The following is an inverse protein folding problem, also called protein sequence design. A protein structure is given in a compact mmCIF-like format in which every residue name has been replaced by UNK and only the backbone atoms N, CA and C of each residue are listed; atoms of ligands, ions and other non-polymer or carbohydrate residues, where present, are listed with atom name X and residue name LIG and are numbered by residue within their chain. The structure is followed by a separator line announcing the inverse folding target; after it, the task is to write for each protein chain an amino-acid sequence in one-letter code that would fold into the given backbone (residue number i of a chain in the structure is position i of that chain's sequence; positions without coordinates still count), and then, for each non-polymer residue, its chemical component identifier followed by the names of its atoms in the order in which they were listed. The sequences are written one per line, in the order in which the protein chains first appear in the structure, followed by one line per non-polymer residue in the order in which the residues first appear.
data_IF_828536967162
#
_entry.id   IF_828536967162
#
_cell.length_a   1.000
_cell.length_b   1.000
_cell.length_c   1.000
_cell.angle_alpha   90.00
_cell.angle_beta   90.00
_cell.angle_gamma   90.00
#
_symmetry.space_group_name_H-M   'P 1'
#
loop_
_entity.id
_entity.type
_entity.pdbx_description
1 polymer ?
#
# COMPACT_ATOMS: atom_id res chain seq x y z
N UNK A 1 39.66 -19.17 -4.39
CA UNK A 1 38.67 -19.38 -5.18
C UNK A 1 37.06 -18.98 -4.93
N UNK A 2 36.76 -18.50 -5.43
CA UNK A 2 35.33 -17.53 -4.90
C UNK A 2 33.95 -18.36 -4.47
N UNK A 3 33.99 -17.92 -3.07
CA UNK A 3 32.53 -18.82 -2.79
C UNK A 3 31.73 -17.65 -2.86
N UNK A 4 31.12 -18.29 -3.80
CA UNK A 4 29.42 -17.76 -4.96
C UNK A 4 28.41 -18.10 -3.89
N UNK A 5 27.82 -17.10 -2.73
CA UNK A 5 26.93 -17.22 -1.92
C UNK A 5 25.91 -17.31 -2.77
N UNK A 6 25.16 -18.64 -2.88
CA UNK A 6 24.15 -18.32 -3.65
C UNK A 6 22.62 -17.98 -2.14
N UNK A 7 22.34 -16.21 -2.90
CA UNK A 7 21.43 -16.15 -2.10
C UNK A 7 20.37 -16.66 -2.20
N UNK A 8 19.84 -17.57 -1.72
CA UNK A 8 18.30 -17.86 -1.34
C UNK A 8 17.57 -17.02 -1.02
N UNK A 9 16.66 -16.62 -2.21
CA UNK A 9 15.51 -15.96 -2.22
C UNK A 9 14.53 -16.35 -2.43
N UNK A 10 13.90 -16.76 -1.27
CA UNK A 10 12.13 -17.44 -0.60
C UNK A 10 11.41 -16.20 -1.39
N UNK A 11 11.20 -16.33 -2.34
CA UNK A 11 9.49 -15.68 -3.09
C UNK A 11 8.51 -16.68 -2.41
N UNK A 12 7.89 -16.23 -0.73
CA UNK A 12 7.18 -16.65 -0.82
C UNK A 12 6.14 -15.49 -1.30
N UNK A 13 5.36 -16.76 -2.26
CA UNK A 13 4.41 -16.38 -3.06
C UNK A 13 3.12 -15.38 -2.20
N UNK A 14 3.28 -13.85 -1.87
CA UNK A 14 2.06 -13.19 -1.38
C UNK A 14 0.97 -12.95 -2.07
N UNK A 15 0.01 -13.95 -1.93
CA UNK A 15 -1.45 -13.67 -2.13
C UNK A 15 -1.65 -12.47 -2.03
N UNK A 16 -1.29 -11.69 -2.82
CA UNK A 16 -1.66 -9.59 -2.12
C UNK A 16 -3.63 -9.75 -2.77
N UNK A 17 -3.58 -10.52 -4.19
CA UNK A 17 -4.72 -10.15 -4.42
C UNK A 17 -5.86 -11.23 -3.96
N UNK A 18 -6.73 -10.73 -3.77
CA UNK A 18 -7.69 -11.67 -2.67
C UNK A 18 -9.00 -12.02 -3.37
N UNK A 19 -9.38 -11.26 -4.97
CA UNK A 19 -10.35 -12.17 -5.34
C UNK A 19 -9.81 -11.25 -7.45
N UNK A 20 -10.47 -11.28 -7.94
CA UNK A 20 -10.90 -11.34 -9.81
C UNK A 20 -11.05 -9.77 -10.00
N UNK A 21 -11.23 -8.98 -9.04
CA UNK A 21 -11.81 -7.52 -9.03
C UNK A 21 -11.15 -6.64 -9.92
N UNK A 22 -11.17 -5.66 -10.69
CA UNK A 22 -10.68 -5.01 -11.44
C UNK A 22 -9.70 -3.92 -10.60
N UNK A 23 -8.72 -3.93 -10.31
CA UNK A 23 -7.57 -2.97 -9.67
C UNK A 23 -7.63 -2.09 -10.58
N UNK A 24 -8.16 -0.73 -10.47
CA UNK A 24 -7.69 0.25 -11.55
C UNK A 24 -6.00 1.13 -10.87
N UNK A 25 -4.81 1.08 -11.28
CA UNK A 25 -3.65 1.42 -10.54
C UNK A 25 -3.55 3.27 -11.21
N UNK A 26 -3.69 3.93 -10.43
CA UNK A 26 -2.86 5.34 -10.13
C UNK A 26 -1.63 5.85 -10.02
N UNK A 27 -1.17 6.47 -10.46
CA UNK A 27 0.48 7.37 -10.75
C UNK A 27 0.17 8.45 -9.68
N UNK A 28 0.73 8.61 -8.49
CA UNK A 28 0.86 9.88 -8.24
C UNK A 28 2.36 10.11 -7.59
N UNK A 29 2.94 11.34 -6.97
CA UNK A 29 4.34 11.95 -6.31
C UNK A 29 4.07 11.59 -4.73
N UNK A 30 5.01 10.74 -4.15
CA UNK A 30 5.31 10.06 -3.21
C UNK A 30 5.62 11.48 -1.93
N UNK A 31 5.15 11.65 -1.03
CA UNK A 31 5.37 12.77 -0.21
C UNK A 31 6.07 12.71 0.99
N UNK A 32 6.29 11.31 0.92
CA UNK A 32 7.11 10.64 1.87
C UNK A 32 7.45 8.94 1.71
N UNK A 33 8.60 8.23 2.31
CA UNK A 33 8.82 6.85 2.08
C UNK A 33 7.84 6.13 2.44
N UNK A 34 7.09 5.68 0.96
CA UNK A 34 6.13 4.67 1.16
C UNK A 34 6.50 3.38 0.78
N UNK A 35 6.08 2.28 1.71
CA UNK A 35 6.42 0.96 1.61
C UNK A 35 5.48 0.16 0.56
N UNK A 36 6.07 -0.88 0.16
CA UNK A 36 5.21 -1.89 -1.15
C UNK A 36 4.02 -2.39 -0.06
N UNK A 37 2.67 -2.21 -0.55
CA UNK A 37 1.33 -2.89 -0.20
C UNK A 37 1.40 -2.35 1.17
N UNK A 38 1.47 -0.86 1.45
CA UNK A 38 1.33 -0.13 2.52
C UNK A 38 -0.28 0.94 2.50
N UNK A 39 -1.03 0.89 3.13
CA UNK A 39 -2.20 1.71 2.40
C UNK A 39 -1.90 3.14 2.43
N UNK A 40 -2.10 4.13 1.64
CA UNK A 40 -1.71 5.42 1.38
C UNK A 40 -2.67 6.24 1.24
N UNK A 41 -2.80 7.53 1.92
CA UNK A 41 -3.64 8.64 1.59
C UNK A 41 -3.11 9.83 0.82
N UNK A 42 -3.94 10.65 0.48
CA UNK A 42 -3.57 12.15 0.35
C UNK A 42 -3.46 13.11 0.86
N UNK A 43 -2.11 13.81 1.13
CA UNK A 43 -1.53 15.00 2.07
C UNK A 43 -1.96 15.79 1.36
N UNK A 44 -3.69 16.18 1.78
CA UNK A 44 -4.08 17.42 1.64
C UNK A 44 -3.54 18.80 2.02
N UNK A 45 -2.81 18.47 2.80
CA UNK A 45 -2.33 20.02 3.32
C UNK A 45 -0.78 20.37 3.12
N UNK A 46 -0.28 18.87 2.00
CA UNK A 46 1.48 19.24 1.09
C UNK A 46 0.73 18.33 -0.38
N UNK A 47 0.38 20.00 -0.81
CA UNK A 47 0.76 19.79 -2.64
C UNK A 47 -0.13 18.64 -3.23
N UNK A 48 -1.01 17.55 -2.07
CA UNK A 48 -2.00 16.45 -2.80
C UNK A 48 -0.91 15.02 -3.02
N UNK A 49 0.31 15.56 -2.32
CA UNK A 49 1.05 14.53 -2.54
C UNK A 49 1.10 13.01 -1.26
N UNK A 50 1.45 11.77 -2.12
CA UNK A 50 0.87 10.13 -1.81
C UNK A 50 1.94 10.27 -0.22
N UNK A 51 1.27 9.52 0.76
CA UNK A 51 2.00 9.79 1.83
C UNK A 51 1.38 8.66 2.51
N UNK A 52 2.52 7.35 3.42
CA UNK A 52 1.23 6.18 3.88
C UNK A 52 0.72 7.10 4.96
N UNK A 53 -0.38 6.23 5.24
CA UNK A 53 -1.74 6.34 6.14
C UNK A 53 -0.93 5.94 7.56
N UNK A 54 -0.87 7.24 8.08
CA UNK A 54 -0.48 7.17 9.38
C UNK A 54 -1.17 6.81 10.17
N UNK A 55 -1.09 6.40 11.61
CA UNK A 55 -2.16 5.46 12.80
C UNK A 55 -2.36 7.20 13.06
N UNK A 56 -4.35 7.39 13.54
CA UNK A 56 -4.74 8.47 13.82
C UNK A 56 -5.76 8.79 12.25
N UNK A 57 -4.91 8.54 11.23
CA UNK A 57 -5.79 8.63 10.15
C UNK A 57 -6.47 7.81 9.14
N UNK A 58 -6.41 6.55 9.65
CA UNK A 58 -6.99 5.22 8.89
C UNK A 58 -8.23 5.80 8.16
N UNK A 59 -8.91 6.58 8.22
CA UNK A 59 -10.08 7.02 7.81
C UNK A 59 -9.95 7.28 6.68
N UNK A 60 -9.00 7.95 6.16
CA UNK A 60 -8.13 8.73 4.98
C UNK A 60 -7.59 8.05 4.24
N UNK A 61 -7.63 6.49 4.23
CA UNK A 61 -6.66 5.52 3.01
C UNK A 61 -7.47 6.35 1.95
N UNK A 62 -6.71 6.27 0.87
CA UNK A 62 -7.28 6.31 -0.95
C UNK A 62 -6.90 4.86 -1.37
N UNK A 63 -6.36 4.38 -1.05
CA UNK A 63 -5.64 3.24 -1.88
C UNK A 63 -4.73 2.25 -0.88
N UNK A 64 -3.96 1.78 -1.68
CA UNK A 64 -2.84 0.81 -1.11
C UNK A 64 -1.66 0.91 -2.48
N UNK A 65 -0.27 1.07 -1.82
CA UNK A 65 0.86 0.72 -2.72
C UNK A 65 0.80 -0.19 -3.49
N UNK A 66 1.35 0.29 -4.80
CA UNK A 66 1.54 -1.35 -5.70
C UNK A 66 2.94 -1.32 -5.94
N UNK A 67 3.91 -0.31 -5.21
CA UNK A 67 5.37 -0.48 -5.42
C UNK A 67 5.91 0.71 -4.02
N UNK A 68 7.00 0.03 -3.89
CA UNK A 68 7.75 0.88 -2.47
C UNK A 68 8.14 2.48 -3.08
N UNK A 69 7.99 3.13 -2.59
CA UNK A 69 8.62 4.56 -3.41
C UNK A 69 8.93 5.57 -2.76
N UNK A 70 10.34 6.20 -2.80
CA UNK A 70 10.67 7.40 -2.21
C UNK A 70 10.44 8.56 -2.31
N UNK A 71 10.61 9.23 -1.30
CA UNK A 71 9.87 10.94 -1.07
C UNK A 71 10.40 11.65 -2.26
N UNK A 72 9.19 11.74 -3.14
CA UNK A 72 9.50 12.96 -4.46
C UNK A 72 9.69 11.95 -5.86
N UNK A 73 9.56 10.84 -5.52
CA UNK A 73 9.31 9.43 -6.70
C UNK A 73 8.05 9.11 -7.13
N UNK A 74 7.14 8.66 -8.65
CA UNK A 74 6.25 8.56 -8.46
C UNK A 74 6.16 7.19 -7.90
N UNK A 75 4.94 6.82 -6.98
CA UNK A 75 4.29 6.17 -6.77
C UNK A 75 3.24 5.37 -7.37
N UNK A 76 2.68 4.18 -7.90
CA UNK A 76 1.81 3.36 -8.37
C UNK A 76 1.05 3.03 -6.42
N UNK A 77 -0.10 3.58 -6.83
CA UNK A 77 -1.37 2.60 -5.43
C UNK A 77 -2.49 2.56 -6.44
N UNK A 78 -3.33 1.45 -6.19
CA UNK A 78 -4.13 0.65 -6.45
C UNK A 78 -5.45 1.51 -5.49
N UNK A 79 -5.75 2.03 -6.91
CA UNK A 79 -7.99 2.59 -5.99
C UNK A 79 -8.90 1.63 -6.05
N UNK A 80 -8.92 1.24 -6.50
CA UNK A 80 -9.73 -0.37 -6.67
C UNK A 80 -8.94 -1.60 -6.56
N UNK A 81 -9.46 -2.55 -5.99
CA UNK A 81 -9.30 -4.02 -5.84
C UNK A 81 -9.61 -4.69 -4.32
N UNK A 82 -9.43 -6.12 -4.63
CA UNK A 82 -9.58 -7.03 -3.93
C UNK A 82 -8.03 -7.25 -2.94
N UNK A 83 -8.09 -6.97 -1.49
CA UNK A 83 -6.68 -7.02 -1.52
C UNK A 83 -6.94 -8.59 0.09
N UNK A 84 -5.74 -8.97 0.38
CA UNK A 84 -5.58 -9.82 1.78
C UNK A 84 -4.87 -8.76 2.78
N UNK A 85 -5.67 -8.61 3.55
CA UNK A 85 -5.73 -8.04 5.03
C UNK A 85 -3.79 -8.08 5.34
N UNK A 86 -3.94 -9.17 5.48
CA UNK A 86 -2.31 -9.90 6.52
C UNK A 86 -1.40 -10.06 5.04
N UNK A 87 -1.48 -8.95 3.91
CA UNK A 87 -0.85 -8.78 3.06
C UNK A 87 -0.37 -7.98 2.96
N UNK A 88 -1.38 -6.38 3.44
CA UNK A 88 -0.56 -5.03 4.15
C UNK A 88 0.17 -4.90 4.95
N UNK A 89 1.17 -3.96 4.49
CA UNK A 89 2.49 -3.11 5.25
C UNK A 89 1.49 -2.33 6.18
N UNK A 90 1.08 -2.95 6.83
CA UNK A 90 0.42 -1.64 7.95
C UNK A 90 1.55 -1.21 9.01
N UNK A 91 1.79 -0.03 9.60
CA UNK A 91 2.02 0.17 10.90
C UNK A 91 1.44 -0.26 12.04
N UNK A 92 2.43 -0.75 12.75
CA UNK A 92 2.24 -1.21 14.08
C UNK A 92 1.18 -1.00 14.84
N UNK A 93 0.64 0.49 14.67
CA UNK A 93 0.22 1.25 15.40
C UNK A 93 -1.43 1.81 14.70
N UNK A 94 -1.68 1.23 13.96
CA UNK A 94 -2.93 1.44 12.83
C UNK A 94 -3.87 0.47 12.97
N UNK A 95 -4.88 1.14 12.92
CA UNK A 95 -5.92 0.10 12.92
C UNK A 95 -6.64 -0.82 11.80
N UNK A 96 -6.26 -1.93 11.69
CA UNK A 96 -7.11 -2.68 10.59
C UNK A 96 -8.45 -2.46 10.14
N UNK A 97 -9.71 -2.13 10.96
CA UNK A 97 -10.74 -2.31 11.05
C UNK A 97 -11.12 -1.14 9.76
N UNK A 98 -10.52 0.07 10.70
CA UNK A 98 -10.86 1.56 10.09
C UNK A 98 -10.36 1.71 8.92
N UNK A 99 -9.01 1.04 8.54
CA UNK A 99 -8.07 0.99 7.13
C UNK A 99 -9.33 -0.14 6.50
N UNK A 100 -9.92 -0.78 6.63
CA UNK A 100 -11.04 -1.59 5.78
C UNK A 100 -11.93 -0.94 5.80
N UNK A 101 -12.43 -0.05 6.88
CA UNK A 101 -14.08 0.62 5.95
C UNK A 101 -13.83 2.04 5.22
N UNK A 102 -12.29 2.16 5.57
CA UNK A 102 -11.80 3.66 4.69
C UNK A 102 -11.74 3.33 2.96
N UNK A 103 -10.85 2.15 3.23
CA UNK A 103 -10.63 1.63 2.03
C UNK A 103 -11.18 0.96 1.08
N UNK A 104 -12.96 0.44 1.75
CA UNK A 104 -13.97 -0.21 1.05
C UNK A 104 -15.08 1.25 0.41
N UNK A 105 -14.85 2.56 0.92
CA UNK A 105 -15.31 3.77 0.75
C UNK A 105 -14.82 4.30 -0.96
N UNK A 106 -13.51 3.37 -1.05
CA UNK A 106 -12.77 3.79 -2.52
C UNK A 106 -13.28 2.64 -3.19
N UNK A 107 -13.57 1.59 -3.20
CA UNK A 107 -14.20 0.23 -3.51
C UNK A 107 -12.71 -0.29 -3.32
N UNK A 108 -12.37 -0.79 -2.37
CA UNK A 108 -11.48 -1.65 -2.41
C UNK A 108 -11.65 -2.37 -0.89
N UNK A 109 -11.81 -3.66 -1.67
CA UNK A 109 -11.79 -4.77 -0.06
C UNK A 109 -11.05 -5.53 0.18
N UNK A 110 -10.84 -5.28 1.78
CA UNK A 110 -9.60 -6.25 2.47
C UNK A 110 -10.52 -7.40 2.70
N UNK A 111 -9.90 -9.19 2.44
CA UNK A 111 -10.39 -9.97 2.70
C UNK A 111 -9.03 -10.77 3.84
#
# INVERSE_FOLDING_TARGET
MSEYAVEKRETAPKNFFAGDFPTVPETGVAGAEIKEYAPVMVDTENENKIIPVAATKEANAIGISAAAAGKGEPVTYYLTGEFFADALNLEASADLAKIKEALRKVSIFLK
#
